data_IF_262910620399
#
_entry.id   IF_262910620399
#
_cell.length_a   1.000
_cell.length_b   1.000
_cell.length_c   1.000
_cell.angle_alpha   90.00
_cell.angle_beta   90.00
_cell.angle_gamma   90.00
#
_symmetry.space_group_name_H-M   'P 1'
#
loop_
_entity.id
_entity.type
_entity.pdbx_description
1 polymer ?
#
# COMPACT_ATOMS: atom_id res chain seq x y z
N UNK A 1 1.64 45.08 38.25
CA UNK A 1 3.14 44.75 37.02
C UNK A 1 1.97 43.91 36.75
N UNK A 2 1.25 44.18 36.16
CA UNK A 2 0.60 43.17 34.69
C UNK A 2 1.01 42.61 33.74
N UNK A 3 1.10 41.20 34.05
CA UNK A 3 1.34 40.12 33.49
C UNK A 3 0.79 39.46 32.15
N UNK A 4 -0.06 40.32 31.08
CA UNK A 4 -0.78 39.24 29.95
C UNK A 4 0.42 38.32 29.39
N UNK A 5 -0.26 37.26 29.41
CA UNK A 5 0.18 36.28 28.70
C UNK A 5 -0.41 36.04 27.78
N UNK A 6 0.54 36.71 26.40
CA UNK A 6 -0.20 36.33 25.03
C UNK A 6 0.06 34.87 24.74
N UNK A 7 -1.43 34.94 24.27
CA UNK A 7 -1.87 33.81 23.18
C UNK A 7 -1.06 32.88 22.68
N UNK A 8 -1.87 32.16 23.92
CA UNK A 8 -2.00 30.23 23.20
C UNK A 8 -3.18 30.80 22.13
N UNK A 9 -2.66 30.12 20.77
CA UNK A 9 -3.98 30.03 20.20
C UNK A 9 -4.58 28.59 20.05
N UNK A 10 -5.53 28.08 21.15
CA UNK A 10 -5.86 26.82 21.24
C UNK A 10 -6.75 26.07 20.33
N UNK A 11 -5.57 25.26 19.65
CA UNK A 11 -6.20 24.68 18.45
C UNK A 11 -7.33 24.42 18.60
N UNK A 12 -8.68 24.27 17.81
CA UNK A 12 -9.70 23.66 18.00
C UNK A 12 -9.59 22.19 18.02
N UNK A 13 -10.49 21.61 19.18
CA UNK A 13 -11.09 19.97 18.99
C UNK A 13 -11.12 19.11 17.66
N UNK A 14 -11.40 19.86 16.28
CA UNK A 14 -11.62 19.72 15.50
C UNK A 14 -10.35 20.03 14.11
N UNK A 15 -9.40 21.00 14.56
CA UNK A 15 -8.51 21.02 14.22
C UNK A 15 -6.92 19.87 14.42
N UNK A 16 -7.06 19.68 15.80
CA UNK A 16 -6.46 18.73 16.41
C UNK A 16 -6.40 16.97 15.69
N UNK A 17 -8.31 17.02 15.76
CA UNK A 17 -8.56 15.78 15.07
C UNK A 17 -7.72 15.45 13.82
N UNK A 18 -8.18 16.43 12.95
CA UNK A 18 -7.58 16.16 11.27
C UNK A 18 -5.93 16.10 11.30
N UNK A 19 -5.21 17.02 12.20
CA UNK A 19 -4.05 17.19 11.84
C UNK A 19 -3.49 15.92 12.26
N UNK A 20 -4.20 14.85 13.51
CA UNK A 20 -3.60 13.79 14.02
C UNK A 20 -4.13 12.90 12.92
N UNK A 21 -4.93 12.35 11.97
CA UNK A 21 -5.56 11.86 11.26
C UNK A 21 -4.79 12.27 10.15
N UNK A 22 -4.27 13.41 9.44
CA UNK A 22 -3.10 13.56 8.31
C UNK A 22 -1.96 13.42 8.88
N UNK A 23 -1.41 13.69 9.97
CA UNK A 23 -0.04 12.74 10.42
C UNK A 23 0.16 11.84 10.49
N UNK A 24 -1.07 10.76 10.65
CA UNK A 24 -0.93 9.39 10.85
C UNK A 24 -0.90 9.18 9.75
N UNK A 25 -1.59 9.29 8.42
CA UNK A 25 -1.51 8.99 7.29
C UNK A 25 -0.31 8.68 6.68
N UNK A 26 0.60 10.33 6.73
CA UNK A 26 1.69 10.28 6.38
C UNK A 26 2.62 9.40 6.56
N UNK A 27 3.13 9.45 7.75
CA UNK A 27 3.79 8.38 8.92
C UNK A 27 3.21 6.78 8.69
N UNK A 28 1.90 6.59 8.57
CA UNK A 28 1.55 4.86 8.20
C UNK A 28 1.70 4.40 6.87
N UNK A 29 2.15 5.78 5.81
CA UNK A 29 2.60 5.62 4.16
C UNK A 29 4.36 5.23 4.14
N UNK A 30 4.77 6.30 5.13
CA UNK A 30 6.25 5.85 4.82
C UNK A 30 6.65 4.54 5.81
N UNK A 31 5.59 4.15 6.82
CA UNK A 31 5.98 3.09 7.71
C UNK A 31 5.93 1.75 6.66
N UNK A 32 4.85 1.71 5.34
CA UNK A 32 4.93 0.57 4.47
C UNK A 32 6.07 0.66 3.90
N UNK A 33 7.16 1.31 3.62
CA UNK A 33 8.33 0.97 2.97
C UNK A 33 9.65 0.19 4.20
N UNK A 34 9.11 -0.13 5.75
CA UNK A 34 10.22 -0.89 5.79
C UNK A 34 10.56 -1.85 6.13
N UNK A 35 9.89 -2.59 5.47
CA UNK A 35 9.70 -4.10 5.59
C UNK A 35 10.75 -4.24 3.86
N UNK A 36 10.82 -3.15 3.28
CA UNK A 36 11.61 -3.59 1.68
C UNK A 36 13.02 -4.38 2.39
N UNK A 37 13.24 -5.23 1.34
CA UNK A 37 14.73 -5.82 1.73
C UNK A 37 15.68 -5.22 1.71
N UNK A 38 15.67 -4.04 0.57
CA UNK A 38 17.08 -3.49 0.15
C UNK A 38 16.30 -1.68 0.18
N UNK A 39 16.91 -0.79 0.56
CA UNK A 39 16.61 0.83 0.12
C UNK A 39 16.24 1.23 -1.15
N UNK A 40 17.02 0.69 -2.10
CA UNK A 40 16.99 0.60 -3.67
C UNK A 40 15.90 0.09 -4.09
N UNK A 41 14.72 -0.18 -3.19
CA UNK A 41 13.44 -1.26 -3.88
C UNK A 41 12.54 -0.20 -3.22
N UNK A 42 13.06 1.21 -2.78
CA UNK A 42 11.78 1.87 -2.25
C UNK A 42 11.43 2.64 -3.22
N UNK A 43 10.64 2.94 -3.92
CA UNK A 43 9.72 3.52 -5.10
C UNK A 43 8.42 3.63 -4.61
N UNK A 44 8.47 5.31 -4.90
CA UNK A 44 6.95 5.60 -4.53
C UNK A 44 5.53 4.14 -5.45
N UNK A 45 4.76 4.09 -4.70
CA UNK A 45 3.45 3.97 -4.99
C UNK A 45 2.25 3.98 -4.67
N UNK A 46 1.73 4.23 -6.06
CA UNK A 46 0.15 4.99 -5.76
C UNK A 46 -0.78 4.07 -5.09
N UNK A 47 -0.67 2.88 -4.95
CA UNK A 47 -1.90 1.45 -4.53
C UNK A 47 -1.45 1.88 -3.22
N UNK A 48 -0.04 2.16 -2.50
CA UNK A 48 0.22 1.88 -1.25
C UNK A 48 -0.71 3.52 -0.31
N UNK A 49 -0.76 4.48 -1.49
CA UNK A 49 -0.88 5.82 -0.88
C UNK A 49 -2.48 5.75 -0.81
N UNK A 50 -3.28 5.29 -1.71
CA UNK A 50 -4.62 5.06 -1.59
C UNK A 50 -5.01 4.04 -0.44
N UNK A 51 -3.98 3.20 -0.21
CA UNK A 51 -4.48 2.12 1.10
C UNK A 51 -4.52 3.06 2.21
N UNK A 52 -3.26 3.75 2.52
CA UNK A 52 -2.61 4.35 3.36
C UNK A 52 -4.26 6.20 3.97
N UNK A 53 -4.63 6.12 2.58
CA UNK A 53 -6.03 7.31 2.73
C UNK A 53 -7.05 6.65 3.19
N UNK A 54 -7.73 4.99 2.57
CA UNK A 54 -8.69 4.57 3.04
C UNK A 54 -8.16 3.97 4.55
N UNK A 55 -7.45 3.84 5.12
CA UNK A 55 -6.81 3.47 6.40
C UNK A 55 -7.43 4.81 7.41
N UNK A 56 -7.09 6.09 6.63
CA UNK A 56 -6.99 7.24 7.33
C UNK A 56 -8.69 7.36 7.46
N UNK A 57 -9.50 7.17 6.28
CA UNK A 57 -11.27 7.45 6.37
C UNK A 57 -11.50 6.27 7.17
N UNK A 58 -11.25 5.08 7.75
CA UNK A 58 -11.54 4.07 8.35
C UNK A 58 -11.18 4.73 10.49
N UNK A 59 -9.89 5.28 10.29
CA UNK A 59 -9.18 5.78 11.75
C UNK A 59 -10.60 7.04 12.30
N UNK A 60 -10.48 7.71 11.09
CA UNK A 60 -11.89 8.99 11.32
C UNK A 60 -12.68 8.19 12.05
N UNK A 61 -13.31 7.03 11.23
CA UNK A 61 -15.18 6.36 11.89
C UNK A 61 -14.46 6.04 13.11
N UNK A 62 -13.83 5.47 13.73
CA UNK A 62 -13.25 4.52 14.66
C UNK A 62 -13.12 5.74 16.17
N UNK A 63 -12.07 6.62 15.60
CA UNK A 63 -11.98 7.44 16.66
C UNK A 63 -13.00 8.48 17.03
N UNK A 64 -13.71 8.76 16.35
CA UNK A 64 -14.88 10.11 15.99
C UNK A 64 -15.79 9.20 16.92
N UNK A 65 -16.24 7.84 16.80
CA UNK A 65 -16.75 6.87 17.29
C UNK A 65 -16.38 6.62 19.06
N UNK A 66 -15.35 5.94 19.71
CA UNK A 66 -14.55 6.58 20.83
C UNK A 66 -14.91 8.29 21.40
N UNK A 67 -14.81 8.91 20.52
CA UNK A 67 -14.50 10.33 20.88
C UNK A 67 -15.89 10.92 21.16
N UNK A 68 -16.74 10.70 20.70
CA UNK A 68 -18.12 10.77 20.24
C UNK A 68 -18.53 11.74 21.18
N UNK A 69 -18.95 11.68 22.91
CA UNK A 69 -19.09 13.03 23.47
C UNK A 69 -18.27 14.59 23.54
N UNK A 70 -17.17 14.35 22.94
CA UNK A 70 -16.44 15.10 23.02
C UNK A 70 -16.62 16.38 21.87
N UNK A 71 -16.71 16.40 20.73
CA UNK A 71 -18.07 16.96 19.89
C UNK A 71 -19.38 17.67 19.89
N UNK A 72 -19.50 18.03 19.99
CA UNK A 72 -20.58 18.69 20.67
C UNK A 72 -21.77 18.60 19.32
N UNK A 73 -21.43 19.43 18.24
CA UNK A 73 -22.03 19.30 16.60
C UNK A 73 -22.32 18.15 16.38
N UNK A 74 -23.80 17.49 16.35
CA UNK A 74 -24.50 16.24 15.75
C UNK A 74 -24.20 16.38 14.32
N UNK A 75 -24.03 17.60 13.31
CA UNK A 75 -24.07 17.74 11.82
C UNK A 75 -23.02 17.77 11.55
N UNK A 76 -21.53 18.30 12.17
CA UNK A 76 -20.80 17.69 12.32
C UNK A 76 -19.84 16.32 11.59
N UNK A 77 -20.15 15.68 13.28
CA UNK A 77 -20.23 14.50 13.33
C UNK A 77 -20.59 13.48 12.25
N UNK A 78 -21.73 13.56 11.59
CA UNK A 78 -22.55 13.03 10.67
C UNK A 78 -21.79 13.44 9.23
N UNK A 79 -21.23 14.46 8.76
CA UNK A 79 -20.84 15.28 7.62
C UNK A 79 -19.37 14.70 7.86
N UNK A 80 -18.77 14.44 9.11
CA UNK A 80 -17.34 13.73 9.11
C UNK A 80 -17.39 12.24 8.48
N UNK A 81 -18.39 11.20 9.34
CA UNK A 81 -18.62 10.46 9.05
C UNK A 81 -19.37 10.04 7.34
N UNK A 82 -19.73 10.82 7.07
CA UNK A 82 -20.64 10.54 5.99
C UNK A 82 -19.69 10.67 4.52
N UNK A 83 -18.60 11.61 5.10
CA UNK A 83 -17.30 12.30 4.25
C UNK A 83 -16.06 11.12 4.22
N UNK A 84 -15.91 10.29 5.28
CA UNK A 84 -14.83 9.25 5.57
C UNK A 84 -15.41 8.02 4.88
N UNK A 85 -16.92 7.64 4.81
CA UNK A 85 -17.17 6.44 4.10
C UNK A 85 -17.57 6.98 2.76
N UNK A 86 -17.78 8.01 1.86
CA UNK A 86 -17.45 8.46 0.53
C UNK A 86 -16.15 8.43 0.13
N UNK A 87 -15.27 9.19 1.02
CA UNK A 87 -13.83 8.91 0.37
C UNK A 87 -13.28 7.54 0.72
N UNK A 88 -13.54 7.19 1.62
CA UNK A 88 -13.01 6.15 1.56
C UNK A 88 -13.95 4.59 0.77
N UNK A 89 -14.92 4.86 0.16
CA UNK A 89 -15.32 4.00 -0.83
C UNK A 89 -14.67 4.08 -2.06
N UNK A 90 -14.27 5.75 -2.48
CA UNK A 90 -13.57 6.03 -3.42
C UNK A 90 -12.19 5.51 -3.51
N UNK A 91 -11.44 5.69 -2.60
CA UNK A 91 -10.38 5.00 -2.08
C UNK A 91 -9.96 3.59 -2.36
N UNK A 92 -11.14 2.86 -1.88
CA UNK A 92 -11.11 1.50 -2.49
C UNK A 92 -11.42 1.13 -3.55
N UNK A 93 -12.67 1.84 -4.27
CA UNK A 93 -13.00 1.69 -5.66
C UNK A 93 -11.27 1.70 -6.47
N UNK A 94 -10.66 2.93 -5.84
CA UNK A 94 -8.95 3.03 -6.71
C UNK A 94 -8.02 1.81 -6.38
N UNK A 95 -8.16 1.57 -5.57
CA UNK A 95 -7.01 0.09 -4.68
C UNK A 95 -8.11 -1.07 -5.73
N UNK A 96 -8.93 -1.40 -5.77
CA UNK A 96 -9.64 -2.50 -6.65
C UNK A 96 -10.02 -3.04 -8.01
N UNK A 97 -9.73 -1.12 -8.61
CA UNK A 97 -9.96 -1.79 -10.05
C UNK A 97 -8.65 -1.31 -10.58
N UNK A 98 -7.46 -0.64 -10.14
CA UNK A 98 -6.30 -0.35 -10.69
C UNK A 98 -6.25 0.43 -11.93
N UNK A 99 -7.13 1.00 -12.57
CA UNK A 99 -7.19 1.87 -13.34
C UNK A 99 -6.45 3.22 -13.79
N UNK A 100 -6.00 3.82 -12.63
CA UNK A 100 -5.13 4.65 -12.50
C UNK A 100 -3.44 4.46 -12.42
N UNK A 101 -2.97 3.33 -12.57
CA UNK A 101 -1.96 2.52 -12.43
C UNK A 101 -1.05 2.10 -13.66
N UNK A 102 -0.56 2.97 -14.50
CA UNK A 102 0.13 2.71 -15.69
C UNK A 102 1.27 1.38 -15.69
N UNK A 103 1.94 1.74 -16.72
CA UNK A 103 3.30 0.46 -16.52
C UNK A 103 4.28 0.17 -15.98
N UNK A 104 4.51 1.97 -15.89
CA UNK A 104 5.80 2.25 -15.02
C UNK A 104 5.41 2.79 -13.14
N UNK A 105 3.96 2.63 -12.86
CA UNK A 105 3.60 3.19 -11.72
C UNK A 105 3.33 1.45 -11.05
N UNK A 106 2.85 0.61 -11.73
CA UNK A 106 2.73 -0.84 -11.32
C UNK A 106 4.28 -1.11 -11.51
N UNK A 107 5.17 -0.88 -12.20
CA UNK A 107 6.93 -1.89 -12.02
C UNK A 107 7.24 -1.40 -10.50
N UNK A 108 7.13 0.23 -10.51
CA UNK A 108 7.41 0.96 -9.37
C UNK A 108 6.85 0.58 -8.02
N UNK A 109 5.45 0.73 -7.82
CA UNK A 109 4.98 -0.37 -6.71
C UNK A 109 5.04 -1.67 -6.51
N UNK A 110 5.29 -2.42 -7.72
CA UNK A 110 5.75 -3.96 -7.53
C UNK A 110 7.33 -4.43 -6.56
N UNK A 111 8.23 -3.77 -7.38
CA UNK A 111 9.25 -3.71 -6.72
C UNK A 111 9.46 -3.61 -5.40
N UNK A 112 9.03 -3.23 -4.41
CA UNK A 112 8.79 -2.88 -3.21
C UNK A 112 7.89 -4.21 -2.55
N UNK A 113 6.86 -4.64 -3.23
CA UNK A 113 6.23 -5.51 -2.91
C UNK A 113 7.01 -6.94 -2.74
N UNK A 114 7.57 -6.62 -3.88
CA UNK A 114 8.23 -8.19 -4.68
C UNK A 114 9.60 -8.25 -2.92
N UNK A 115 10.25 -6.96 -3.11
CA UNK A 115 11.25 -7.25 -2.24
C UNK A 115 10.46 -7.23 -0.61
N UNK A 116 9.02 -7.47 -0.33
CA UNK A 116 8.74 -7.97 1.08
C UNK A 116 8.70 -9.11 1.16
N UNK A 117 8.71 -9.59 -0.68
CA UNK A 117 8.53 -11.57 -0.89
C UNK A 117 9.92 -11.92 -0.22
N UNK A 118 11.33 -11.48 -0.90
CA UNK A 118 12.59 -11.50 -0.44
C UNK A 118 12.94 -11.65 1.02
N UNK A 119 12.62 -10.32 1.27
CA UNK A 119 12.70 -10.48 2.86
C UNK A 119 12.20 -11.34 3.77
N UNK A 120 11.32 -12.00 3.62
CA UNK A 120 10.14 -12.81 4.70
C UNK A 120 10.22 -13.95 4.14
N UNK A 121 10.66 -14.49 2.78
CA UNK A 121 11.38 -16.04 2.32
C UNK A 121 13.12 -15.85 2.81
N UNK A 122 13.81 -14.82 3.25
CA UNK A 122 15.10 -15.13 3.27
C UNK A 122 15.31 -15.33 5.16
N UNK A 123 14.59 -14.50 5.49
CA UNK A 123 14.43 -14.31 7.41
C UNK A 123 13.49 -15.73 8.25
N UNK A 124 12.51 -15.78 7.45
CA UNK A 124 11.71 -16.98 8.17
C UNK A 124 12.22 -18.04 8.99
N UNK A 125 12.00 -18.83 9.74
CA UNK A 125 12.56 -19.81 10.54
C UNK A 125 11.79 -21.24 9.76
N UNK A 126 12.39 -21.87 8.35
CA UNK A 126 11.95 -22.33 8.31
C UNK A 126 12.81 -23.89 8.22
N UNK A 127 11.78 -24.79 8.62
CA UNK A 127 12.56 -26.46 9.01
C UNK A 127 12.63 -27.32 8.38
N UNK A 128 11.31 -26.95 7.61
CA UNK A 128 10.81 -28.45 6.83
C UNK A 128 11.33 -27.86 5.35
N UNK A 129 12.44 -29.19 4.26
CA UNK A 129 13.39 -28.64 3.80
C UNK A 129 11.90 -28.52 2.39
N UNK A 130 10.84 -29.02 2.15
CA UNK A 130 10.12 -28.51 1.04
C UNK A 130 9.35 -27.48 1.09
N UNK A 131 9.48 -26.36 2.43
CA UNK A 131 8.81 -25.60 2.38
C UNK A 131 10.23 -23.95 2.44
N UNK A 132 11.62 -24.49 2.71
CA UNK A 132 12.51 -24.18 2.03
C UNK A 132 13.11 -23.95 0.56
N UNK A 133 12.78 -24.98 0.43
CA UNK A 133 12.85 -24.95 -1.75
C UNK A 133 12.00 -23.99 -1.47
N UNK A 134 10.56 -24.22 -1.33
CA UNK A 134 9.63 -23.32 -1.97
C UNK A 134 9.87 -21.26 -1.85
N UNK A 135 10.56 -21.14 -0.65
CA UNK A 135 11.04 -19.98 -0.59
C UNK A 135 12.01 -19.00 -1.15
N UNK A 136 13.16 -20.59 -1.24
CA UNK A 136 14.12 -20.43 -2.29
C UNK A 136 14.49 -19.72 -3.54
N UNK A 137 13.05 -20.59 -4.04
CA UNK A 137 12.49 -20.05 -5.43
C UNK A 137 11.76 -19.43 -5.58
N UNK A 138 11.02 -18.52 -4.21
CA UNK A 138 10.54 -17.31 -4.61
C UNK A 138 11.85 -16.29 -4.32
N UNK A 139 12.53 -16.22 -3.60
CA UNK A 139 13.71 -15.57 -3.44
C UNK A 139 14.23 -15.63 -5.29
N UNK A 140 14.74 -16.59 -5.46
CA UNK A 140 14.85 -16.65 -7.44
C UNK A 140 14.32 -15.76 -7.80
N UNK A 141 13.25 -16.15 -7.68
CA UNK A 141 12.13 -15.62 -9.30
C UNK A 141 12.20 -13.89 -8.17
N UNK A 142 11.72 -13.31 -7.47
CA UNK A 142 11.84 -12.25 -7.39
C UNK A 142 12.69 -11.28 -7.40
N UNK A 143 13.72 -11.62 -6.76
CA UNK A 143 15.18 -10.92 -7.01
C UNK A 143 15.41 -10.73 -8.92
N UNK A 144 14.96 -11.64 -9.80
CA UNK A 144 15.18 -11.53 -11.05
C UNK A 144 14.10 -10.83 -11.42
N UNK A 145 13.05 -10.56 -11.20
CA UNK A 145 11.88 -9.74 -11.10
C UNK A 145 12.03 -7.81 -11.11
N UNK A 146 12.91 -8.33 -9.84
CA UNK A 146 12.99 -6.67 -9.20
C UNK A 146 13.82 -6.15 -10.31
N UNK A 147 15.35 -7.05 -10.98
CA UNK A 147 16.16 -6.39 -12.05
C UNK A 147 15.33 -6.30 -13.15
N UNK A 148 14.51 -6.81 -13.35
CA UNK A 148 13.82 -7.17 -14.62
C UNK A 148 12.89 -5.51 -15.01
N UNK A 149 12.77 -5.18 -13.62
CA UNK A 149 11.57 -4.37 -13.76
C UNK A 149 12.12 -2.63 -13.62
N UNK A 150 13.34 -2.63 -12.75
CA UNK A 150 14.36 -1.55 -13.30
C UNK A 150 14.80 -1.07 -14.71
N UNK A 151 15.09 -2.29 -14.90
CA UNK A 151 15.24 -2.43 -16.45
C UNK A 151 14.40 -1.76 -17.24
N UNK A 152 13.29 -2.47 -17.39
CA UNK A 152 12.21 -1.95 -18.51
C UNK A 152 12.28 -0.53 -18.05
N UNK A 153 11.84 0.23 -16.43
CA UNK A 153 11.75 1.39 -16.21
C UNK A 153 12.45 2.21 -16.86
N UNK A 154 14.01 2.15 -16.95
CA UNK A 154 15.00 2.74 -17.15
C UNK A 154 15.20 2.90 -19.16
N UNK A 155 14.16 1.93 -19.20
CA UNK A 155 14.15 1.52 -21.26
C UNK A 155 12.98 2.81 -21.52
N UNK A 156 11.92 2.52 -20.80
CA UNK A 156 10.64 3.33 -20.42
C UNK A 156 11.13 4.54 -20.79
N UNK A 157 11.54 5.05 -19.59
CA UNK A 157 11.98 6.29 -19.23
C UNK A 157 13.04 7.14 -20.23
N UNK A 158 14.07 6.10 -20.90
CA UNK A 158 15.00 6.52 -22.08
C UNK A 158 14.47 6.56 -23.12
N UNK A 159 13.65 5.35 -23.66
CA UNK A 159 13.11 5.23 -25.20
C UNK A 159 11.13 5.14 -25.40
N UNK A 160 10.43 5.47 -24.31
CA UNK A 160 9.07 5.63 -24.69
C UNK A 160 8.39 4.10 -24.27
N UNK A 161 7.50 3.92 -24.37
CA UNK A 161 6.57 2.73 -24.38
C UNK A 161 7.05 2.16 -25.76
N UNK A 162 6.48 0.90 -25.67
CA UNK A 162 6.41 0.02 -26.72
C UNK A 162 4.92 0.03 -27.03
N UNK A 163 4.31 0.31 -28.13
CA UNK A 163 2.80 -0.33 -28.50
C UNK A 163 2.50 1.09 -28.64
N UNK A 164 0.85 0.99 -28.71
CA UNK A 164 -0.01 2.25 -28.92
C UNK A 164 -0.76 2.55 -27.66
N UNK A 165 0.31 1.81 -26.79
CA UNK A 165 -0.93 2.96 -25.34
C UNK A 165 -1.82 2.06 -24.69
N UNK A 166 -2.44 1.07 -26.07
CA UNK A 166 -3.60 0.42 -25.34
C UNK A 166 -3.57 -0.72 -24.22
N UNK A 167 -4.28 -1.14 -23.13
CA UNK A 167 -4.03 -1.85 -22.16
C UNK A 167 -3.89 -3.63 -23.30
N UNK A 168 -2.99 -4.24 -22.43
CA UNK A 168 -3.18 -5.35 -23.05
C UNK A 168 -4.12 -6.50 -22.19
N UNK A 169 -5.17 -7.50 -22.16
CA UNK A 169 -5.36 -7.96 -21.40
C UNK A 169 -4.70 -9.08 -20.40
N UNK A 170 -4.59 -9.40 -19.07
CA UNK A 170 -4.20 -10.10 -18.26
C UNK A 170 -4.68 -11.44 -18.96
N UNK A 171 -3.92 -12.95 -18.20
CA UNK A 171 -3.92 -13.70 -18.42
C UNK A 171 -4.95 -14.48 -17.62
N UNK A 172 -5.79 -15.42 -17.41
CA UNK A 172 -6.72 -16.20 -16.44
C UNK A 172 -5.95 -16.60 -15.25
N UNK A 173 -7.00 -16.11 -14.06
CA UNK A 173 -6.35 -15.78 -12.70
C UNK A 173 -6.79 -17.80 -12.24
N UNK A 174 -7.77 -18.30 -13.00
CA UNK A 174 -8.09 -19.32 -12.62
C UNK A 174 -7.05 -20.51 -12.47
N UNK A 175 -6.88 -21.40 -11.58
CA UNK A 175 -5.86 -22.21 -11.07
C UNK A 175 -6.89 -23.74 -11.98
N UNK A 176 -6.23 -23.69 -12.99
CA UNK A 176 -6.37 -24.60 -14.08
C UNK A 176 -5.94 -25.96 -13.17
N UNK A 177 -6.46 -27.33 -13.97
CA UNK A 177 -6.04 -28.31 -13.52
C UNK A 177 -4.51 -28.64 -13.67
N UNK A 178 -4.07 -28.24 -14.67
CA UNK A 178 -2.25 -28.25 -14.82
C UNK A 178 -1.66 -27.49 -14.01
N UNK A 179 -1.94 -25.82 -13.48
CA UNK A 179 -1.02 -25.47 -12.67
C UNK A 179 -1.36 -26.55 -11.39
N UNK A 180 -2.77 -26.75 -10.90
CA UNK A 180 -2.81 -27.49 -9.87
C UNK A 180 -1.92 -28.69 -9.93
N UNK A 181 -1.81 -29.30 -10.52
CA UNK A 181 -1.02 -30.41 -10.97
C UNK A 181 0.71 -30.52 -10.72
N UNK A 182 0.76 -28.97 -11.36
CA UNK A 182 2.44 -28.92 -10.92
C UNK A 182 2.88 -28.23 -9.58
N UNK A 183 2.06 -27.46 -9.07
CA UNK A 183 1.70 -27.35 -7.18
C UNK A 183 1.62 -28.87 -6.53
N UNK A 184 1.02 -29.69 -6.83
CA UNK A 184 1.32 -30.76 -6.49
C UNK A 184 2.33 -31.90 -6.29
N UNK A 185 3.05 -31.25 -7.54
CA UNK A 185 4.23 -32.11 -7.88
C UNK A 185 5.27 -31.32 -7.21
N UNK A 186 5.14 -29.95 -7.44
CA UNK A 186 6.23 -28.88 -6.07
C UNK A 186 6.17 -28.98 -4.74
N UNK A 187 5.15 -29.49 -4.48
CA UNK A 187 4.87 -30.13 -3.11
C UNK A 187 5.58 -31.25 -2.41
N UNK A 188 5.43 -31.89 -3.08
CA UNK A 188 6.07 -33.49 -3.27
C UNK A 188 7.08 -33.94 -3.23
N UNK A 189 8.44 -33.10 -3.63
CA UNK A 189 9.76 -32.75 -3.82
C UNK A 189 10.60 -32.31 -2.48
#
# INVERSE_FOLDING_TARGET
>A
MDNSHSGQSGHGKWTTFFAMIATSVVTMFVLTYFNSWQVDHVFFSQTRMWMALMMGCAMIVVMLGFMWGMYKSRTTKLLVLGGAFVFGAGFLALVRSQETVDDTAWMKAMIPHHSIAVLTSARAEISDPRVRKLADDIIKAQVKEIEEMKLLIADIEANGELGEGTPIPARSTALTPELRAEAREAAAR
#
